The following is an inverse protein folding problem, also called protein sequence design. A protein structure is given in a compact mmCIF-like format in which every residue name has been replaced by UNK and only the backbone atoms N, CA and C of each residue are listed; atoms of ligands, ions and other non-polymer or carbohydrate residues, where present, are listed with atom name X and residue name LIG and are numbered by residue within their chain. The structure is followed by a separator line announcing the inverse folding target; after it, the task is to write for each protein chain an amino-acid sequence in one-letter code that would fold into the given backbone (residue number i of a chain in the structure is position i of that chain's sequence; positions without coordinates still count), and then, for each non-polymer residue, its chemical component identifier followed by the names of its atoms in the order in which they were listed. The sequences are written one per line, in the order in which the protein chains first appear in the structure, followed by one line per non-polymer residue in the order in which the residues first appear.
data_IF_749430476626
#
_entry.id   IF_749430476626
#
_cell.length_a   1.000
_cell.length_b   1.000
_cell.length_c   1.000
_cell.angle_alpha   90.00
_cell.angle_beta   90.00
_cell.angle_gamma   90.00
#
_symmetry.space_group_name_H-M   'P 1'
#
loop_
_entity.id
_entity.type
_entity.pdbx_description
1 polymer ?
#
# COMPACT_ATOMS: atom_id res chain seq x y z
N UNK A 1 -0.46 10.40 -15.97
CA UNK A 1 0.59 9.48 -15.15
C UNK A 1 -0.31 8.12 -14.52
N UNK A 2 0.63 6.99 -14.89
CA UNK A 2 -0.29 6.11 -14.32
C UNK A 2 -0.32 5.97 -12.62
N UNK A 3 -1.41 5.86 -12.22
CA UNK A 3 -1.73 5.37 -10.85
C UNK A 3 -1.31 4.17 -10.33
N UNK A 4 -1.08 3.75 -10.67
CA UNK A 4 -0.34 2.07 -10.98
C UNK A 4 1.29 1.60 -10.40
N UNK A 5 1.17 0.93 -9.01
CA UNK A 5 2.51 0.94 -8.48
C UNK A 5 2.65 -0.61 -8.64
N UNK A 6 3.47 -1.20 -9.24
CA UNK A 6 3.55 -2.29 -9.57
C UNK A 6 4.43 -3.24 -9.15
N UNK A 7 3.98 -4.75 -8.48
CA UNK A 7 4.45 -5.47 -7.35
C UNK A 7 5.46 -6.29 -8.29
N UNK A 8 4.51 -6.63 -9.32
CA UNK A 8 5.50 -8.01 -10.06
C UNK A 8 4.52 -7.34 -11.91
N UNK A 9 5.35 -7.88 -12.76
CA UNK A 9 5.17 -7.79 -14.15
C UNK A 9 5.35 -9.06 -15.25
N UNK A 10 4.77 -9.26 -15.92
CA UNK A 10 5.29 -9.94 -17.14
C UNK A 10 4.80 -9.64 -18.24
N UNK A 11 5.48 -10.53 -19.56
CA UNK A 11 4.73 -10.52 -21.04
C UNK A 11 2.94 -10.62 -20.63
N UNK A 12 2.26 -11.57 -20.21
CA UNK A 12 1.02 -11.95 -19.35
C UNK A 12 0.09 -11.40 -18.93
N UNK A 13 1.32 -10.96 -17.80
CA UNK A 13 0.31 -10.14 -16.43
C UNK A 13 0.83 -8.92 -15.76
N UNK A 14 0.06 -8.09 -15.32
CA UNK A 14 0.86 -6.95 -14.12
C UNK A 14 -0.05 -7.60 -12.90
N UNK A 15 0.49 -6.99 -11.72
CA UNK A 15 0.51 -7.49 -10.59
C UNK A 15 0.67 -6.03 -9.46
N UNK A 16 -0.82 -5.57 -9.11
CA UNK A 16 -0.21 -4.25 -8.79
C UNK A 16 -1.40 -2.97 -7.69
N UNK A 17 -1.16 -2.51 -6.79
CA UNK A 17 -1.91 -1.61 -5.80
C UNK A 17 -1.91 -0.17 -7.30
N UNK A 18 -3.34 0.34 -6.73
CA UNK A 18 -3.74 1.81 -6.93
C UNK A 18 -2.97 3.20 -6.12
N UNK A 19 -2.40 3.92 -6.27
CA UNK A 19 -1.71 4.64 -4.99
C UNK A 19 -2.96 5.06 -4.57
N UNK A 20 -3.99 5.16 -4.64
CA UNK A 20 -5.05 6.20 -3.70
C UNK A 20 -6.01 4.49 -3.45
N UNK A 21 -5.70 3.30 -3.25
CA UNK A 21 -6.71 2.44 -3.37
C UNK A 21 -5.84 1.22 -2.64
N UNK A 22 -5.68 1.75 -1.11
CA UNK A 22 -4.69 0.91 -0.17
C UNK A 22 -5.77 -0.69 -0.04
N UNK A 23 -6.53 -0.59 -0.47
CA UNK A 23 -7.39 -1.72 0.36
C UNK A 23 -7.52 -2.82 -0.71
N UNK A 24 -7.29 -2.93 -1.93
CA UNK A 24 -7.53 -3.95 -3.15
C UNK A 24 -5.75 -4.02 -3.56
N UNK A 25 -5.61 -5.52 -4.20
CA UNK A 25 -4.18 -5.64 -5.11
C UNK A 25 -4.85 -6.09 -6.71
N UNK A 26 -4.32 -6.02 -7.50
CA UNK A 26 -5.01 -6.01 -8.85
C UNK A 26 -4.09 -6.86 -9.16
N UNK A 27 -4.48 -8.02 -10.23
CA UNK A 27 -4.22 -8.87 -11.14
C UNK A 27 -4.47 -8.90 -12.30
N UNK A 28 -4.07 -8.36 -13.70
CA UNK A 28 -4.06 -8.02 -15.02
C UNK A 28 -3.48 -9.39 -15.39
N UNK A 29 -4.82 -10.22 -15.84
CA UNK A 29 -4.07 -11.38 -17.29
C UNK A 29 -4.50 -11.41 -18.30
N UNK A 30 -3.36 -11.24 -19.29
CA UNK A 30 -3.66 -11.70 -20.88
C UNK A 30 -3.93 -13.06 -21.47
N UNK A 31 -4.97 -13.06 -22.24
CA UNK A 31 -5.18 -14.34 -22.60
C UNK A 31 -5.79 -15.59 -21.83
N UNK A 32 -6.19 -15.07 -20.28
CA UNK A 32 -6.90 -15.88 -19.25
C UNK A 32 -8.10 -16.33 -19.31
N UNK A 33 -7.96 -17.86 -19.38
CA UNK A 33 -9.64 -18.36 -19.01
C UNK A 33 -10.81 -17.66 -17.98
N UNK A 34 -11.90 -17.31 -18.33
CA UNK A 34 -12.57 -17.01 -16.60
C UNK A 34 -14.30 -17.25 -16.73
N UNK A 35 -14.40 -17.79 -15.39
CA UNK A 35 -15.89 -18.27 -15.54
C UNK A 35 -16.62 -16.86 -15.13
N UNK A 36 -18.16 -16.72 -15.25
CA UNK A 36 -18.68 -15.14 -14.48
C UNK A 36 -20.31 -16.15 -14.50
N UNK A 37 -20.95 -15.95 -13.23
CA UNK A 37 -21.85 -16.49 -12.89
C UNK A 37 -22.30 -15.29 -12.19
N UNK A 38 -23.81 -15.37 -11.98
CA UNK A 38 -24.61 -13.86 -11.25
C UNK A 38 -24.10 -13.93 -9.88
N UNK A 39 -23.16 -14.66 -9.35
CA UNK A 39 -22.82 -13.81 -7.72
C UNK A 39 -21.26 -14.26 -7.91
N UNK A 40 -20.55 -15.16 -8.44
CA UNK A 40 -19.18 -15.58 -8.70
C UNK A 40 -18.75 -15.19 -10.33
N UNK A 41 -17.32 -14.74 -9.59
CA UNK A 41 -15.90 -14.56 -11.11
C UNK A 41 -15.15 -15.62 -10.45
N UNK A 42 -14.65 -16.54 -11.86
CA UNK A 42 -13.51 -17.25 -11.18
C UNK A 42 -12.70 -17.28 -12.29
N UNK A 43 -11.49 -16.69 -11.93
CA UNK A 43 -10.25 -16.51 -12.93
C UNK A 43 -9.25 -17.76 -12.39
N UNK A 44 -8.90 -18.58 -13.50
CA UNK A 44 -7.81 -19.26 -13.23
C UNK A 44 -6.32 -18.22 -13.30
N UNK A 45 -5.51 -18.77 -12.30
CA UNK A 45 -4.51 -17.83 -11.83
C UNK A 45 -3.55 -18.98 -12.61
N UNK A 46 -2.65 -19.11 -13.78
CA UNK A 46 -1.78 -19.64 -13.91
C UNK A 46 -0.47 -20.22 -13.19
N UNK A 47 -0.25 -20.93 -12.30
CA UNK A 47 0.44 -21.53 -11.43
C UNK A 47 1.94 -20.57 -11.38
N UNK A 48 2.36 -20.58 -12.51
CA UNK A 48 4.00 -19.95 -12.69
C UNK A 48 3.58 -18.54 -12.25
N UNK A 49 2.82 -17.97 -12.36
CA UNK A 49 2.43 -16.37 -12.54
C UNK A 49 2.15 -16.21 -10.86
N UNK A 50 1.72 -17.38 -10.18
CA UNK A 50 0.88 -17.56 -8.86
C UNK A 50 2.44 -17.54 -7.83
N UNK A 51 3.35 -18.62 -8.20
CA UNK A 51 4.80 -18.39 -7.92
C UNK A 51 5.32 -17.34 -8.18
N UNK A 52 5.48 -16.30 -8.60
CA UNK A 52 6.27 -15.16 -8.76
C UNK A 52 5.39 -14.22 -7.97
N UNK A 53 4.08 -13.83 -7.96
CA UNK A 53 3.10 -13.32 -6.89
C UNK A 53 3.55 -13.54 -5.61
N UNK A 54 3.37 -15.26 -5.17
CA UNK A 54 3.61 -15.33 -3.79
C UNK A 54 5.24 -15.41 -3.10
N UNK A 55 6.20 -14.73 -3.85
CA UNK A 55 7.08 -14.03 -3.81
C UNK A 55 7.44 -12.93 -3.41
N UNK A 56 7.02 -11.90 -3.96
CA UNK A 56 7.18 -10.78 -4.05
C UNK A 56 6.49 -10.05 -2.55
N UNK A 57 5.58 -11.01 -2.07
CA UNK A 57 5.16 -10.27 -0.53
C UNK A 57 4.23 -9.92 -0.94
N UNK A 58 3.50 -9.42 0.47
CA UNK A 58 2.23 -9.38 0.98
C UNK A 58 1.76 -8.01 0.67
N UNK A 59 0.91 -6.98 1.02
CA UNK A 59 0.56 -5.57 1.36
C UNK A 59 1.41 -5.30 2.65
N UNK A 60 2.42 -3.98 2.57
CA UNK A 60 2.76 -3.53 3.61
C UNK A 60 2.10 -3.81 4.65
N UNK A 61 2.60 -3.45 5.67
CA UNK A 61 1.97 -3.92 6.95
C UNK A 61 3.10 -3.40 7.95
N UNK A 62 3.75 -2.72 7.65
CA UNK A 62 4.93 -2.30 8.60
C UNK A 62 4.62 -1.32 9.66
N UNK A 63 3.23 -0.44 9.31
CA UNK A 63 2.85 0.27 10.59
C UNK A 63 2.30 -0.62 11.81
N UNK A 64 1.45 -1.64 11.87
CA UNK A 64 0.67 -2.22 12.53
C UNK A 64 1.09 -1.98 13.80
N UNK A 65 2.14 -2.24 14.32
CA UNK A 65 2.67 -2.27 15.88
C UNK A 65 3.04 -1.09 15.73
N UNK A 66 3.11 0.19 14.88
CA UNK A 66 4.08 1.42 15.53
C UNK A 66 3.01 2.48 16.26
N UNK A 67 3.76 2.64 17.38
CA UNK A 67 3.47 3.91 18.25
C UNK A 67 2.66 5.15 17.66
N UNK A 68 1.87 5.59 18.18
CA UNK A 68 2.12 7.20 17.53
C UNK A 68 3.06 7.84 18.12
N UNK A 69 4.06 7.52 19.05
CA UNK A 69 5.59 8.43 18.84
C UNK A 69 6.20 8.14 17.95
N UNK A 70 6.43 6.93 17.23
CA UNK A 70 7.50 6.47 16.72
C UNK A 70 6.81 6.84 15.30
N UNK A 71 5.50 6.56 15.08
CA UNK A 71 5.36 7.56 13.67
C UNK A 71 5.34 9.02 13.68
N UNK A 72 5.52 9.53 15.05
CA UNK A 72 5.66 11.02 15.43
C UNK A 72 7.36 11.29 14.27
N UNK A 73 8.25 10.48 15.18
CA UNK A 73 9.34 10.74 15.11
C UNK A 73 9.85 10.29 13.54
N UNK A 74 9.39 9.33 12.77
CA UNK A 74 9.53 9.12 11.76
C UNK A 74 8.88 10.43 10.45
N UNK A 75 7.66 11.30 11.07
CA UNK A 75 7.27 11.95 10.25
C UNK A 75 7.83 13.56 10.11
N UNK A 76 8.20 13.75 11.80
CA UNK A 76 9.29 14.85 11.35
C UNK A 76 10.55 14.64 10.99
N UNK A 77 11.17 13.77 10.85
CA UNK A 77 12.36 13.38 10.06
C UNK A 77 11.98 13.67 8.77
N UNK A 78 11.45 12.78 7.86
CA UNK A 78 10.51 13.33 6.66
C UNK A 78 10.26 14.61 6.21
N UNK A 79 9.50 15.16 7.45
CA UNK A 79 9.06 16.95 6.39
C UNK A 79 10.46 17.39 6.95
N UNK A 80 11.38 17.01 7.78
CA UNK A 80 12.37 18.28 8.14
C UNK A 80 13.36 17.75 7.07
N UNK A 81 13.51 16.42 6.75
CA UNK A 81 14.29 16.37 4.93
C UNK A 81 13.95 16.77 3.73
N UNK A 82 12.47 16.72 3.84
CA UNK A 82 11.43 17.77 3.07
C UNK A 82 12.21 18.99 2.40
N UNK A 83 11.71 20.08 3.93
CA UNK A 83 11.84 20.59 3.56
C UNK A 83 13.61 21.41 3.33
N UNK A 84 14.37 20.26 4.05
CA UNK A 84 15.57 20.97 3.71
C UNK A 84 15.63 20.90 2.42
N UNK A 85 15.79 20.01 1.34
CA UNK A 85 15.57 19.34 0.04
C UNK A 85 15.06 20.56 -0.57
N UNK A 86 13.52 21.29 -0.53
CA UNK A 86 12.91 22.20 -0.87
C UNK A 86 13.79 24.04 -0.91
N UNK A 87 13.90 24.02 0.39
CA UNK A 87 15.45 25.12 0.54
C UNK A 87 16.65 25.08 -0.36
N UNK A 88 17.34 23.96 -0.75
CA UNK A 88 18.49 23.88 -1.05
C UNK A 88 17.89 23.88 -2.98
N UNK A 89 16.94 23.16 -3.47
CA UNK A 89 16.22 23.04 -4.81
C UNK A 89 14.70 23.20 -4.88
N UNK A 90 13.96 24.21 -5.18
CA UNK A 90 12.55 24.77 -4.72
C UNK A 90 12.04 23.69 -6.28
N UNK A 91 12.81 23.49 -7.40
CA UNK A 91 12.45 23.31 -8.61
C UNK A 91 12.53 21.61 -8.63
N UNK A 92 12.70 20.95 -8.05
CA UNK A 92 13.63 19.31 -7.42
C UNK A 92 12.00 19.06 -7.16
N UNK A 93 12.00 17.99 -7.75
CA UNK A 93 10.43 16.66 -7.82
C UNK A 93 10.74 16.01 -6.55
N UNK A 94 11.81 16.38 -5.61
CA UNK A 94 11.91 16.29 -4.02
C UNK A 94 11.29 17.44 -3.44
N UNK A 95 10.41 18.82 -4.05
CA UNK A 95 9.59 19.20 -3.27
C UNK A 95 8.44 18.43 -3.90
N UNK A 96 8.06 17.90 -4.79
CA UNK A 96 6.74 16.97 -4.99
C UNK A 96 6.24 15.39 -4.34
N UNK A 97 7.76 14.83 -4.15
CA UNK A 97 7.56 13.54 -3.18
C UNK A 97 6.92 13.79 -2.03
N UNK A 98 5.93 12.80 -1.64
CA UNK A 98 5.19 13.22 -0.33
C UNK A 98 4.05 14.60 -0.35
N UNK A 99 3.83 14.82 -1.43
CA UNK A 99 2.31 15.88 -1.01
C UNK A 99 1.66 15.05 -0.84
N UNK A 100 1.01 13.86 -1.00
CA UNK A 100 -0.43 13.80 -0.69
C UNK A 100 -0.07 12.94 1.49
N UNK A 101 0.91 13.00 1.36
CA UNK A 101 0.58 12.85 3.08
C UNK A 101 0.89 14.12 3.63
N UNK A 102 1.82 14.86 3.15
CA UNK A 102 2.42 16.07 3.99
C UNK A 102 1.86 17.44 3.69
N UNK A 103 0.80 17.87 2.26
CA UNK A 103 0.67 19.04 1.49
C UNK A 103 1.85 19.22 0.98
N UNK A 104 1.80 20.21 0.91
CA UNK A 104 2.91 21.05 0.03
C UNK A 104 4.04 21.95 0.73
N UNK A 105 5.24 21.68 0.25
CA UNK A 105 6.61 21.66 1.10
C UNK A 105 6.72 23.20 1.66
N UNK A 106 6.15 23.98 1.03
CA UNK A 106 6.17 25.43 1.41
C UNK A 106 4.95 25.78 2.47
N UNK A 107 4.40 24.71 3.03
CA UNK A 107 3.10 24.96 4.00
C UNK A 107 4.30 25.36 5.65
N UNK A 108 3.90 25.89 6.39
CA UNK A 108 4.34 25.36 8.58
C UNK A 108 4.55 24.25 8.34
N UNK A 109 5.55 24.11 8.72
CA UNK A 109 6.24 22.71 9.48
C UNK A 109 5.12 22.11 10.12
N UNK A 110 4.41 22.82 11.14
CA UNK A 110 3.51 22.35 12.11
C UNK A 110 2.13 21.56 11.44
N UNK A 111 1.80 22.35 10.65
CA UNK A 111 0.74 22.03 9.71
C UNK A 111 0.89 20.54 8.52
N UNK A 112 2.03 20.42 8.10
CA UNK A 112 2.85 19.33 7.52
C UNK A 112 3.05 18.04 8.30
N UNK A 113 3.52 17.85 9.32
CA UNK A 113 3.40 17.23 10.54
C UNK A 113 2.01 16.58 11.43
N UNK A 114 1.19 17.58 11.31
CA UNK A 114 0.09 17.74 11.48
C UNK A 114 -0.95 16.17 10.45
N UNK A 115 -1.09 16.75 9.45
CA UNK A 115 -1.19 16.24 8.90
C UNK A 115 -0.47 14.98 7.91
N UNK A 116 0.60 14.64 8.05
CA UNK A 116 1.20 13.21 8.26
C UNK A 116 0.55 12.38 9.30
N UNK A 117 0.65 13.18 10.48
CA UNK A 117 -0.15 12.37 11.68
C UNK A 117 -1.07 11.67 11.49
N UNK A 118 -2.18 12.32 10.76
CA UNK A 118 -3.58 12.06 10.38
C UNK A 118 -3.34 10.73 9.15
N UNK A 119 -2.69 11.13 8.13
CA UNK A 119 -2.51 10.25 7.23
C UNK A 119 -2.03 9.01 7.72
N UNK A 120 -0.87 8.73 8.51
CA UNK A 120 -0.35 7.61 9.29
C UNK A 120 -0.84 6.80 10.07
N UNK A 121 -1.71 7.56 10.45
CA UNK A 121 -3.06 6.96 12.27
C UNK A 121 -3.37 6.26 10.70
N UNK A 122 -4.25 6.78 9.74
CA UNK A 122 -5.42 6.47 9.05
C UNK A 122 -4.80 5.04 8.39
N UNK A 123 -3.97 5.39 7.61
CA UNK A 123 -3.19 4.27 6.74
C UNK A 123 -2.50 2.44 7.84
N UNK A 124 -2.16 3.16 9.71
CA UNK A 124 -1.83 2.14 10.26
C UNK A 124 -3.36 1.41 10.60
N UNK A 125 -4.38 2.09 10.95
CA UNK A 125 -6.02 1.46 11.62
C UNK A 125 -5.96 0.85 10.31
N UNK A 126 -5.90 0.69 8.94
CA UNK A 126 -6.74 0.14 7.72
C UNK A 126 -5.48 -1.20 7.97
N UNK A 127 -4.59 -0.84 8.07
CA UNK A 127 -3.40 -2.31 8.43
C UNK A 127 -3.83 -2.94 9.75
N UNK A 128 -4.01 -2.51 10.21
CA UNK A 128 -4.43 -3.60 11.72
C UNK A 128 -5.64 -4.49 11.54
N UNK A 129 -6.80 -3.36 10.42
CA UNK A 129 -8.65 -4.06 9.89
C UNK A 129 -7.85 -5.31 9.40
N UNK A 130 -7.16 -4.78 8.04
CA UNK A 130 -6.18 -6.17 7.18
C UNK A 130 -5.64 -7.26 7.34
N UNK A 131 -4.39 -7.25 8.72
CA UNK A 131 -4.45 -7.94 9.88
C UNK A 131 -5.58 -8.44 10.62
N UNK A 132 -6.22 -8.30 11.07
CA UNK A 132 -7.20 -8.71 11.91
C UNK A 132 -8.15 -9.32 10.70
N UNK A 133 -8.28 -9.21 9.70
CA UNK A 133 -8.95 -9.98 8.78
C UNK A 133 -8.25 -10.81 8.16
N UNK A 134 -6.90 -11.05 7.98
CA UNK A 134 -5.92 -12.01 7.55
C UNK A 134 -6.31 -13.22 9.14
N UNK A 135 -5.75 -12.75 10.24
CA UNK A 135 -5.69 -13.31 11.04
C UNK A 135 -7.40 -14.77 11.35
N UNK A 136 -8.31 -13.98 11.31
CA UNK A 136 -9.57 -14.21 11.28
C UNK A 136 -9.67 -15.66 9.70
N UNK A 137 -9.13 -15.27 8.43
CA UNK A 137 -9.30 -16.10 7.85
C UNK A 137 -8.65 -17.41 7.75
N UNK A 138 -7.45 -17.13 8.44
CA UNK A 138 -6.33 -18.32 9.12
C UNK A 138 -6.70 -19.09 10.12
N UNK A 139 -7.41 -18.86 10.98
CA UNK A 139 -8.36 -19.40 12.12
C UNK A 139 -9.64 -20.23 11.40
N UNK A 140 -10.27 -19.84 10.93
CA UNK A 140 -11.52 -20.69 10.04
C UNK A 140 -10.54 -21.86 9.20
N UNK A 141 -9.93 -21.40 8.46
CA UNK A 141 -8.74 -22.18 7.44
C UNK A 141 -8.67 -23.44 8.43
N UNK A 142 -7.97 -23.21 9.72
CA UNK A 142 -7.20 -24.23 10.46
C UNK A 142 -8.08 -24.88 11.53
N UNK A 143 -9.89 -24.51 11.87
CA UNK A 143 -10.59 -25.11 12.21
C UNK A 143 -11.47 -26.13 10.99
N UNK A 144 -11.41 -25.82 9.80
CA UNK A 144 -12.10 -26.43 8.79
C UNK A 144 -11.13 -27.83 8.49
N UNK A 145 -9.81 -27.48 8.50
CA UNK A 145 -8.73 -28.47 8.06
C UNK A 145 -8.99 -29.22 9.36
N UNK A 146 -9.53 -29.25 10.51
CA UNK A 146 -9.61 -30.08 11.81
C UNK A 146 -10.42 -30.73 11.85
N UNK A 147 -11.95 -30.77 11.24
CA UNK A 147 -13.21 -31.15 11.28
C UNK A 147 -13.04 -31.97 10.25
#
# INVERSE_FOLDING_TARGET
MSTKSTIAYGDSFHFYHEMLDENYVYLELEGAMYEASYNCVMVPIPIHIWEVIRKRGAPDLSLVDKSDEELLIQIEQDVNERIRAYEQDPTSFAAFFGCIPYGKASNPRSEQVQRGMEYYKARRQRQQEIKAAVDELEENNRRLNHS
#
